data_IF_119015151500
#
_entry.id   IF_119015151500
#
_cell.length_a   1.000
_cell.length_b   1.000
_cell.length_c   1.000
_cell.angle_alpha   90.00
_cell.angle_beta   90.00
_cell.angle_gamma   90.00
#
_symmetry.space_group_name_H-M   'P 1'
#
loop_
_entity.id
_entity.type
_entity.pdbx_description
1 polymer ?
#
# COMPACT_ATOMS: atom_id res chain seq x y z
N UNK A 1 -23.62 24.47 28.37
CA UNK A 1 -22.38 25.23 27.84
C UNK A 1 -21.80 24.61 26.06
N UNK A 2 -22.07 25.00 25.24
CA UNK A 2 -21.34 24.50 24.08
C UNK A 2 -20.22 25.46 24.14
N UNK A 3 -19.02 24.51 23.51
CA UNK A 3 -17.28 24.67 23.61
C UNK A 3 -16.44 25.78 22.95
N UNK A 4 -15.51 26.34 23.29
CA UNK A 4 -14.91 26.19 21.77
C UNK A 4 -13.89 25.14 21.89
N UNK A 5 -13.25 24.56 20.77
CA UNK A 5 -11.83 24.37 20.26
C UNK A 5 -11.54 25.37 19.92
N UNK A 6 -9.92 25.61 20.00
CA UNK A 6 -9.09 25.75 18.49
C UNK A 6 -7.71 25.36 18.60
N UNK A 7 -7.36 24.51 17.10
CA UNK A 7 -6.28 24.85 17.20
C UNK A 7 -4.77 24.26 17.26
N UNK A 8 -3.79 23.55 16.18
CA UNK A 8 -2.65 23.61 15.61
C UNK A 8 -3.45 23.02 14.11
N UNK A 9 -3.55 23.82 13.18
CA UNK A 9 -2.23 24.31 12.56
C UNK A 9 -1.96 23.49 11.24
N UNK A 10 -2.38 23.71 9.99
CA UNK A 10 -2.07 23.01 9.08
C UNK A 10 -0.67 23.12 8.54
N UNK A 11 0.01 21.75 8.40
CA UNK A 11 1.29 22.49 7.87
C UNK A 11 1.66 21.36 6.55
N UNK A 12 0.99 21.22 5.10
CA UNK A 12 1.54 20.50 4.23
C UNK A 12 2.21 19.43 4.52
N UNK A 13 1.58 17.93 4.29
CA UNK A 13 1.84 16.99 3.43
C UNK A 13 0.69 15.83 3.12
N UNK A 14 0.56 15.36 1.98
CA UNK A 14 -0.63 14.65 1.95
C UNK A 14 -0.36 13.11 2.48
N UNK A 15 -0.21 12.89 3.83
CA UNK A 15 0.53 11.81 4.27
C UNK A 15 -0.87 10.46 4.35
N UNK A 16 -0.88 9.72 3.53
CA UNK A 16 -1.58 8.28 3.43
C UNK A 16 -1.69 7.85 4.93
N UNK A 17 -3.25 7.85 5.37
CA UNK A 17 -3.27 6.60 6.61
C UNK A 17 -2.92 5.25 6.24
N UNK A 18 -3.01 4.47 7.68
CA UNK A 18 -3.00 3.23 7.50
C UNK A 18 -3.50 2.26 6.89
N UNK A 19 -5.24 3.15 7.03
CA UNK A 19 -6.36 2.53 6.81
C UNK A 19 -6.05 2.19 4.89
N UNK A 20 -6.24 3.58 4.46
CA UNK A 20 -6.05 3.93 3.02
C UNK A 20 -4.82 3.11 2.52
N UNK A 21 -3.99 2.92 2.91
CA UNK A 21 -2.89 1.95 2.51
C UNK A 21 -3.31 0.86 2.14
N UNK A 22 -4.23 0.10 3.72
CA UNK A 22 -4.37 -1.31 3.43
C UNK A 22 -5.31 -1.68 2.53
N UNK A 23 -6.26 -0.74 2.28
CA UNK A 23 -7.16 -0.45 1.03
C UNK A 23 -6.86 -0.82 -0.29
N UNK A 24 -5.65 0.03 -0.81
CA UNK A 24 -5.05 0.52 -1.82
C UNK A 24 -4.33 -0.95 -2.13
N UNK A 25 -3.54 -1.41 -0.96
CA UNK A 25 -3.01 -2.88 -1.46
C UNK A 25 -3.96 -3.85 -1.70
N UNK A 26 -4.96 -4.12 -0.55
CA UNK A 26 -5.80 -5.38 -0.71
C UNK A 26 -6.53 -5.13 -2.44
N UNK A 27 -7.19 -3.86 -2.68
CA UNK A 27 -7.32 -3.66 -3.98
C UNK A 27 -6.33 -4.45 -5.19
N UNK A 28 -5.27 -4.23 -5.22
CA UNK A 28 -4.10 -4.67 -5.78
C UNK A 28 -4.53 -5.85 -6.12
N UNK A 29 -4.26 -6.30 -4.84
CA UNK A 29 -4.19 -7.71 -4.47
C UNK A 29 -5.22 -8.55 -5.18
N UNK A 30 -6.50 -7.73 -4.59
CA UNK A 30 -7.93 -8.94 -5.57
C UNK A 30 -7.75 -8.72 -7.25
N UNK A 31 -7.16 -6.82 -7.38
CA UNK A 31 -7.33 -7.04 -8.66
C UNK A 31 -6.15 -8.02 -9.47
N UNK A 32 -5.11 -8.17 -9.00
CA UNK A 32 -3.72 -9.19 -9.50
C UNK A 32 -4.37 -10.58 -9.09
N UNK A 33 -4.51 -11.15 -7.76
CA UNK A 33 -4.48 -12.14 -8.05
C UNK A 33 -6.02 -12.89 -7.21
N UNK A 34 -6.99 -11.94 -7.55
CA UNK A 34 -8.30 -12.58 -6.85
C UNK A 34 -8.57 -13.01 -5.87
N UNK A 35 -7.59 -12.52 -4.81
CA UNK A 35 -7.02 -12.75 -3.53
C UNK A 35 -6.85 -11.60 -2.63
N UNK A 36 -8.07 -11.71 -1.00
CA UNK A 36 -8.05 -10.74 -0.23
C UNK A 36 -6.96 -11.34 0.81
N UNK A 37 -6.54 -10.32 1.39
CA UNK A 37 -5.99 -10.54 2.49
C UNK A 37 -6.53 -11.05 3.85
N UNK A 38 -5.94 -11.95 4.47
CA UNK A 38 -6.63 -12.61 5.49
C UNK A 38 -6.36 -11.49 6.91
N UNK A 39 -7.02 -11.48 7.53
CA UNK A 39 -7.16 -10.63 8.93
C UNK A 39 -5.47 -10.50 9.40
N UNK A 40 -5.04 -11.66 9.99
CA UNK A 40 -3.42 -11.18 10.20
C UNK A 40 -2.73 -10.73 9.60
N UNK A 41 -2.76 -10.39 8.05
CA UNK A 41 -1.98 -9.78 7.52
C UNK A 41 -2.17 -8.77 7.10
N UNK A 42 -3.06 -8.30 6.97
CA UNK A 42 -4.01 -6.97 7.19
C UNK A 42 -3.27 -6.16 8.37
N UNK A 43 -3.07 -6.86 10.03
CA UNK A 43 -2.88 -6.03 10.76
C UNK A 43 -1.47 -6.33 10.69
N UNK A 44 -0.52 -7.36 9.99
CA UNK A 44 0.97 -7.11 9.49
C UNK A 44 1.55 -5.78 8.92
N UNK A 45 0.48 -5.41 7.78
CA UNK A 45 0.22 -4.41 7.12
C UNK A 45 0.30 -3.05 7.80
N UNK A 46 -0.60 -2.89 8.67
CA UNK A 46 -0.77 -2.17 9.67
C UNK A 46 0.21 -1.73 10.54
N UNK A 47 0.79 -2.85 11.19
CA UNK A 47 2.11 -2.50 11.94
C UNK A 47 3.29 -1.80 11.30
N UNK A 48 3.49 -2.28 10.07
CA UNK A 48 4.50 -2.18 9.36
C UNK A 48 4.01 -0.32 8.41
N UNK A 49 2.85 -0.03 8.40
CA UNK A 49 3.30 1.35 8.27
C UNK A 49 3.04 2.11 9.63
N UNK A 50 2.69 1.80 10.81
CA UNK A 50 2.81 2.21 12.22
C UNK A 50 4.07 2.48 12.61
N UNK A 51 5.43 1.34 12.42
CA UNK A 51 6.19 1.23 12.33
C UNK A 51 6.12 0.47 13.63
N UNK A 52 5.23 -0.76 14.08
CA UNK A 52 4.77 -1.45 15.38
C UNK A 52 5.71 -2.35 15.41
N UNK A 53 6.52 -2.97 16.38
CA UNK A 53 6.98 -4.46 16.36
C UNK A 53 5.77 -5.48 16.38
N UNK A 54 6.76 -6.59 15.57
CA UNK A 54 5.65 -8.10 15.70
C UNK A 54 5.94 -8.58 16.86
N UNK A 55 6.07 -7.92 17.69
CA UNK A 55 6.11 -8.30 19.44
C UNK A 55 4.60 -8.38 19.97
N UNK A 56 4.60 -7.02 19.52
CA UNK A 56 3.11 -6.03 19.72
C UNK A 56 2.34 -6.72 19.23
N UNK A 57 2.22 -6.73 17.92
CA UNK A 57 1.18 -7.81 17.36
C UNK A 57 1.11 -9.28 17.13
N UNK A 58 2.01 -9.54 17.81
CA UNK A 58 1.44 -11.71 17.65
C UNK A 58 0.79 -11.26 19.36
N UNK A 59 1.33 -10.50 20.43
CA UNK A 59 0.18 -10.26 21.73
C UNK A 59 -1.41 -10.08 21.23
N UNK A 60 -1.42 -8.99 20.27
CA UNK A 60 -3.22 -8.52 19.74
C UNK A 60 -3.08 -9.65 19.18
N UNK A 61 -2.77 -10.82 17.96
CA UNK A 61 -3.19 -11.53 17.45
C UNK A 61 -3.19 -12.85 18.09
N UNK A 62 -3.04 -12.72 19.31
CA UNK A 62 -2.60 -14.25 20.35
C UNK A 62 -1.47 -15.47 19.70
N UNK A 63 -0.74 -14.85 18.99
CA UNK A 63 -0.14 -15.54 17.88
C UNK A 63 1.63 -15.82 18.70
N UNK A 64 2.13 -16.44 18.20
CA UNK A 64 3.71 -16.53 18.87
C UNK A 64 4.54 -15.70 17.58
N UNK A 65 5.48 -14.64 18.00
CA UNK A 65 6.14 -13.91 17.36
C UNK A 65 6.64 -14.56 16.01
N UNK A 66 7.10 -16.16 16.35
CA UNK A 66 7.51 -16.70 15.51
C UNK A 66 6.64 -16.87 13.87
N UNK A 67 5.48 -16.77 14.73
CA UNK A 67 4.35 -17.49 13.24
C UNK A 67 4.05 -16.12 12.63
N UNK A 68 4.05 -15.18 13.19
CA UNK A 68 3.69 -13.88 12.69
C UNK A 68 4.81 -13.18 11.57
N UNK A 69 6.28 -13.55 12.48
CA UNK A 69 7.24 -13.25 10.92
C UNK A 69 6.68 -13.93 9.64
N UNK A 70 7.12 -15.24 9.98
CA UNK A 70 6.29 -16.46 8.68
C UNK A 70 5.32 -16.51 7.81
N UNK A 71 4.34 -15.47 8.63
CA UNK A 71 2.92 -15.00 7.86
C UNK A 71 3.70 -14.03 7.39
N UNK A 72 4.35 -13.09 7.87
CA UNK A 72 4.74 -11.24 7.18
C UNK A 72 6.11 -11.79 6.11
N UNK A 73 6.83 -13.08 6.37
CA UNK A 73 7.79 -13.37 5.22
C UNK A 73 6.91 -13.77 3.63
N UNK A 74 6.05 -14.90 3.91
CA UNK A 74 5.25 -14.85 2.84
C UNK A 74 4.09 -13.84 2.68
N UNK A 75 3.87 -13.15 3.27
CA UNK A 75 3.10 -11.50 2.74
C UNK A 75 4.37 -11.10 1.97
N UNK A 76 5.30 -10.82 2.11
CA UNK A 76 5.92 -10.05 1.76
C UNK A 76 6.91 -10.63 0.20
N UNK A 77 7.17 -11.90 -0.10
CA UNK A 77 6.99 -12.14 -0.71
C UNK A 77 5.83 -12.33 -2.41
N UNK A 78 4.88 -12.45 -1.63
CA UNK A 78 3.14 -12.10 -2.18
C UNK A 78 3.22 -11.07 -2.94
N UNK A 79 3.31 -10.03 -2.21
CA UNK A 79 3.79 -8.73 -2.39
C UNK A 79 4.62 -8.13 -3.66
N UNK A 80 5.87 -9.24 -3.53
CA UNK A 80 7.00 -8.87 -4.59
C UNK A 80 6.58 -8.96 -5.57
N UNK A 81 6.05 -10.34 -5.76
CA UNK A 81 5.35 -11.05 -6.70
C UNK A 81 4.46 -10.25 -7.53
N UNK A 82 3.81 -9.68 -7.09
CA UNK A 82 2.38 -9.04 -7.36
C UNK A 82 2.99 -7.74 -8.06
N UNK A 83 3.54 -6.73 -7.39
CA UNK A 83 4.08 -5.53 -7.64
C UNK A 83 5.10 -5.58 -8.53
N UNK A 84 5.76 -6.93 -8.93
CA UNK A 84 6.93 -7.17 -9.79
C UNK A 84 8.37 -6.35 -9.14
N UNK A 85 8.12 -6.26 -7.66
CA UNK A 85 9.40 -5.44 -7.42
C UNK A 85 9.63 -5.74 -5.57
N UNK A 86 10.63 -6.18 -5.50
CA UNK A 86 11.01 -6.45 -3.62
C UNK A 86 10.43 -5.38 -3.17
N UNK A 87 9.43 -5.75 -2.19
CA UNK A 87 8.18 -5.32 -0.92
C UNK A 87 8.89 -5.58 0.33
N UNK A 88 9.31 -4.93 0.95
CA UNK A 88 9.68 -5.21 2.60
C UNK A 88 9.10 -3.88 3.46
N UNK A 89 8.74 -4.50 5.07
CA UNK A 89 8.30 -3.91 6.14
C UNK A 89 9.04 -2.31 5.79
N UNK A 90 10.21 -1.88 5.81
CA UNK A 90 10.85 -1.19 5.22
C UNK A 90 9.81 0.02 4.13
N UNK A 91 9.95 -0.78 3.19
CA UNK A 91 9.43 -0.29 1.51
C UNK A 91 8.57 0.07 1.42
N UNK A 92 7.54 -0.45 2.08
CA UNK A 92 6.13 -0.32 1.97
C UNK A 92 5.97 0.59 1.54
N UNK A 93 5.62 1.50 2.78
CA UNK A 93 5.54 2.69 2.58
C UNK A 93 5.69 4.01 1.46
N UNK A 94 7.25 3.72 1.09
CA UNK A 94 7.67 4.36 0.21
C UNK A 94 7.21 3.89 -0.69
N UNK A 95 6.79 2.87 -1.20
CA UNK A 95 6.18 2.10 -2.48
C UNK A 95 4.60 2.49 -2.92
N UNK A 96 4.18 2.39 -1.74
CA UNK A 96 2.73 3.19 -1.71
C UNK A 96 2.96 4.24 -2.31
N UNK A 97 3.16 5.03 -1.24
CA UNK A 97 3.59 6.88 -1.00
C UNK A 97 3.87 7.21 -2.87
N UNK A 98 5.07 6.23 -3.14
CA UNK A 98 5.55 6.67 -4.59
C UNK A 98 4.63 6.03 -5.69
N UNK A 99 3.44 5.05 -5.46
CA UNK A 99 2.69 5.24 -6.17
C UNK A 99 1.27 5.92 -6.01
N UNK A 100 0.95 6.60 -5.25
CA UNK A 100 0.55 7.37 -5.05
C UNK A 100 0.66 8.97 -5.57
N UNK A 101 2.14 9.13 -5.53
CA UNK A 101 2.76 10.41 -5.93
C UNK A 101 2.61 10.12 -7.93
N UNK A 102 2.75 8.83 -8.62
CA UNK A 102 2.98 8.69 -9.79
C UNK A 102 1.76 8.65 -10.13
N UNK A 103 0.54 8.58 -9.67
CA UNK A 103 -0.78 8.50 -9.98
C UNK A 103 -0.93 10.12 -10.38
N UNK A 104 -0.47 10.73 -9.76
CA UNK A 104 -0.54 12.57 -9.48
C UNK A 104 0.13 13.04 -10.93
N UNK A 105 1.07 12.43 -10.64
CA UNK A 105 2.30 13.01 -11.75
C UNK A 105 1.15 12.88 -13.48
N UNK A 106 0.70 11.53 -13.43
CA UNK A 106 -0.03 10.90 -15.04
C UNK A 106 -1.10 11.90 -15.26
N UNK A 107 -2.30 12.24 -14.20
CA UNK A 107 -3.36 12.74 -13.99
C UNK A 107 -3.15 14.23 -14.21
N UNK A 108 -1.75 15.19 -14.28
CA UNK A 108 -1.34 16.21 -14.99
C UNK A 108 -0.93 16.05 -16.54
N UNK A 109 -0.95 15.22 -17.11
CA UNK A 109 -0.38 14.94 -18.53
C UNK A 109 -2.06 14.69 -19.25
N UNK A 110 -2.97 14.31 -18.70
CA UNK A 110 -4.12 13.90 -19.40
C UNK A 110 -5.09 15.22 -19.09
N UNK A 111 -5.16 16.20 -18.61
CA UNK A 111 -6.30 17.17 -18.79
C UNK A 111 -5.86 18.39 -20.07
N UNK A 112 -5.39 17.85 -21.56
CA UNK A 112 -5.45 18.33 -22.36
C UNK A 112 -5.22 17.36 -23.32
N UNK A 113 -6.40 16.44 -23.84
CA UNK A 113 -6.81 16.25 -24.92
C UNK A 113 -7.82 15.21 -25.07
N UNK A 114 -8.87 15.92 -25.25
CA UNK A 114 -10.26 15.51 -25.87
C UNK A 114 -10.10 14.55 -26.74
N UNK A 115 -10.48 13.42 -26.90
CA UNK A 115 -11.90 12.64 -27.47
C UNK A 115 -11.67 11.20 -27.63
N UNK A 116 -12.65 10.56 -27.61
CA UNK A 116 -13.06 9.24 -27.61
C UNK A 116 -12.34 8.01 -27.56
N UNK A 117 -11.91 7.26 -27.31
CA UNK A 117 -12.37 5.45 -27.11
C UNK A 117 -11.63 4.75 -25.60
N UNK A 118 -12.55 4.03 -25.42
CA UNK A 118 -12.44 2.56 -25.16
C UNK A 118 -11.02 2.37 -25.06
N UNK A 119 -9.93 1.68 -24.04
CA UNK A 119 -9.89 0.39 -23.87
C UNK A 119 -9.27 -0.29 -22.69
N UNK A 120 -9.49 -0.85 -21.85
CA UNK A 120 -9.00 -1.75 -20.99
C UNK A 120 -7.78 -2.36 -20.67
N UNK A 121 -6.92 -1.93 -20.14
CA UNK A 121 -5.99 -2.87 -19.54
C UNK A 121 -4.47 -2.20 -18.69
N UNK A 122 -4.32 -3.19 -17.95
CA UNK A 122 -3.25 -2.27 -17.07
C UNK A 122 -1.92 -2.51 -17.86
N UNK A 123 -1.03 -1.01 -17.61
CA UNK A 123 -0.03 -0.64 -18.37
C UNK A 123 1.03 -1.88 -18.33
N UNK A 124 1.21 -1.84 -19.42
CA UNK A 124 2.55 -3.20 -20.01
C UNK A 124 3.89 -3.02 -18.92
N UNK A 125 4.64 -3.88 -18.91
CA UNK A 125 5.67 -4.02 -18.45
C UNK A 125 6.99 -3.04 -19.52
N UNK A 126 7.58 -2.41 -19.03
CA UNK A 126 8.80 -2.04 -19.78
C UNK A 126 9.80 -2.98 -19.81
N UNK A 127 9.75 -2.75 -20.92
CA UNK A 127 10.97 -3.53 -21.92
C UNK A 127 12.27 -4.29 -21.79
N UNK A 128 12.39 -5.40 -22.21
CA UNK A 128 13.63 -5.73 -22.61
C UNK A 128 15.04 -4.85 -23.09
N UNK A 129 15.92 -4.75 -22.40
CA UNK A 129 17.11 -4.28 -23.61
C UNK A 129 17.91 -5.62 -23.62
N UNK A 130 18.08 -5.70 -25.05
CA UNK A 130 18.43 -6.38 -26.12
C UNK A 130 20.24 -5.61 -25.89
N UNK A 131 21.49 -6.30 -25.58
CA UNK A 131 22.02 -6.49 -26.23
C UNK A 131 22.77 -7.70 -26.39
#
# INVERSE_FOLDING_TARGET
MQMPSPKTNQTTKSTMTSEEALKFIEAILESKTGKQLTPPEKEIIKAAWDKETYSNLAQSLYLTVGHVKDLAYILWQHLSDIFGHKITKTNLRRVIENYGNKFTLYKSQISENNDDKSYSSPPPPMQYINC
#
